data_IF_671414318570
#
_entry.id   IF_671414318570
#
_cell.length_a   1.000
_cell.length_b   1.000
_cell.length_c   1.000
_cell.angle_alpha   90.00
_cell.angle_beta   90.00
_cell.angle_gamma   90.00
#
_symmetry.space_group_name_H-M   'P 1'
#
loop_
_entity.id
_entity.type
_entity.pdbx_description
1 polymer ?
#
# COMPACT_ATOMS: atom_id res chain seq x y z
N UNK A 1 24.39 -25.62 47.11
CA UNK A 1 25.42 -24.77 46.82
C UNK A 1 24.86 -24.13 45.38
N UNK A 2 24.19 -22.69 45.34
CA UNK A 2 23.24 -22.06 44.83
C UNK A 2 24.39 -21.42 43.71
N UNK A 3 24.25 -21.94 42.24
CA UNK A 3 25.25 -20.73 41.53
C UNK A 3 24.25 -19.70 40.72
N UNK A 4 25.02 -18.48 41.09
CA UNK A 4 24.13 -17.25 40.99
C UNK A 4 24.82 -17.36 39.35
N UNK A 5 23.83 -16.91 38.59
CA UNK A 5 23.72 -16.70 37.17
C UNK A 5 24.05 -14.90 37.18
N UNK A 6 25.24 -14.46 36.98
CA UNK A 6 25.32 -12.98 37.17
C UNK A 6 24.52 -12.80 35.50
N UNK A 7 23.80 -11.57 35.69
CA UNK A 7 23.27 -10.57 34.38
C UNK A 7 24.34 -9.64 33.92
N UNK A 8 25.15 -9.07 33.27
CA UNK A 8 25.28 -8.44 32.46
C UNK A 8 24.49 -7.20 31.67
N UNK A 9 24.45 -6.20 32.92
CA UNK A 9 24.01 -4.85 32.69
C UNK A 9 24.87 -3.80 31.44
N UNK A 10 24.02 -3.78 30.44
CA UNK A 10 24.35 -3.37 29.85
C UNK A 10 24.01 -1.95 29.84
N UNK A 11 25.45 -0.75 30.58
CA UNK A 11 25.53 0.71 30.72
C UNK A 11 25.12 1.20 29.28
N UNK A 12 23.76 2.01 29.11
CA UNK A 12 23.76 2.79 27.76
C UNK A 12 23.99 3.90 27.91
N UNK A 13 25.25 4.37 27.10
CA UNK A 13 26.30 5.71 27.16
C UNK A 13 25.43 6.48 26.49
N UNK A 14 24.95 7.65 27.13
CA UNK A 14 24.14 8.75 26.45
C UNK A 14 24.67 9.66 25.09
N UNK A 15 24.23 9.25 24.39
CA UNK A 15 23.74 10.66 23.13
C UNK A 15 22.42 10.41 23.31
N UNK A 16 21.34 11.78 23.77
CA UNK A 16 20.30 11.77 23.78
C UNK A 16 20.01 11.44 22.12
N UNK A 17 19.59 9.88 21.72
CA UNK A 17 18.77 9.59 20.55
C UNK A 17 17.58 10.48 20.82
N UNK A 18 17.45 11.38 19.77
CA UNK A 18 16.16 11.99 19.58
C UNK A 18 14.87 10.82 19.37
N UNK A 19 13.65 10.53 19.98
CA UNK A 19 13.26 9.41 19.83
C UNK A 19 12.85 9.39 18.54
N UNK A 20 12.53 8.35 17.26
CA UNK A 20 11.84 8.24 15.99
C UNK A 20 10.77 7.18 16.43
N UNK A 21 9.95 6.75 15.60
CA UNK A 21 8.83 5.65 15.39
C UNK A 21 9.77 4.78 14.59
N UNK A 22 9.63 3.90 15.55
CA UNK A 22 10.16 2.40 15.37
C UNK A 22 9.74 1.40 14.35
N UNK A 23 10.17 1.28 12.97
CA UNK A 23 9.69 0.11 12.05
C UNK A 23 8.76 -0.94 12.54
N UNK A 24 7.69 -0.84 12.15
CA UNK A 24 6.55 -1.98 11.96
C UNK A 24 6.68 -2.82 10.90
N UNK A 25 7.12 -3.83 11.27
CA UNK A 25 7.35 -5.07 10.32
C UNK A 25 6.19 -5.89 9.96
N UNK A 26 4.99 -5.63 9.14
CA UNK A 26 3.72 -6.16 8.34
C UNK A 26 3.58 -7.28 7.26
N UNK A 27 2.49 -7.87 7.12
CA UNK A 27 2.21 -8.41 6.13
C UNK A 27 1.22 -8.40 5.45
N UNK A 28 0.99 -7.06 4.21
CA UNK A 28 -0.48 -6.45 3.46
C UNK A 28 -0.35 -7.80 1.67
N UNK A 29 -1.47 -7.27 1.51
CA UNK A 29 -2.17 -8.01 0.16
C UNK A 29 -2.72 -7.04 -0.85
N UNK A 30 -2.41 -7.17 -1.92
CA UNK A 30 -2.22 -6.47 -3.50
C UNK A 30 -2.61 -7.68 -4.32
N UNK A 31 -4.29 -7.08 -4.67
CA UNK A 31 -4.65 -7.77 -5.77
C UNK A 31 -4.28 -7.19 -6.91
N UNK A 32 -4.02 -7.62 -8.06
CA UNK A 32 -3.04 -7.34 -9.02
C UNK A 32 -3.99 -7.60 -10.31
N UNK A 33 -3.43 -7.14 -11.77
CA UNK A 33 -3.95 -7.91 -12.99
C UNK A 33 -2.68 -9.02 -13.09
N UNK A 34 -1.51 -9.06 -12.94
CA UNK A 34 -0.37 -9.45 -13.58
C UNK A 34 0.32 -10.53 -12.37
N UNK A 35 1.12 -11.62 -12.57
CA UNK A 35 1.94 -12.30 -12.00
C UNK A 35 3.24 -11.23 -11.60
N UNK A 36 4.24 -11.03 -10.73
CA UNK A 36 5.22 -10.54 -10.60
C UNK A 36 6.47 -11.18 -10.56
N UNK A 37 7.40 -10.47 -11.60
CA UNK A 37 8.79 -11.40 -11.64
C UNK A 37 10.03 -11.28 -10.39
N UNK A 38 10.42 -12.17 -10.72
CA UNK A 38 11.47 -13.03 -9.85
C UNK A 38 12.86 -12.47 -10.82
N UNK A 39 13.54 -11.87 -9.89
CA UNK A 39 15.10 -11.18 -10.10
C UNK A 39 15.52 -11.78 -9.48
N UNK A 40 16.55 -13.01 -10.73
CA UNK A 40 17.40 -14.01 -10.18
C UNK A 40 18.74 -12.88 -9.52
N UNK A 41 19.31 -11.85 -10.00
CA UNK A 41 19.82 -11.16 -9.49
C UNK A 41 20.23 -11.22 -8.32
N UNK A 42 18.64 -10.41 -7.82
CA UNK A 42 18.46 -9.58 -6.52
C UNK A 42 17.62 -10.66 -5.71
N UNK A 43 17.49 -11.90 -6.15
CA UNK A 43 17.01 -12.98 -5.21
C UNK A 43 15.58 -12.37 -5.24
N UNK A 44 14.30 -11.41 -5.33
CA UNK A 44 13.30 -11.23 -4.71
C UNK A 44 12.12 -10.86 -6.07
N UNK A 45 11.10 -10.52 -5.95
CA UNK A 45 10.03 -10.65 -6.48
C UNK A 45 10.20 -9.28 -6.94
N UNK A 46 9.67 -8.63 -8.18
CA UNK A 46 9.23 -7.48 -8.96
C UNK A 46 8.09 -7.22 -9.66
N UNK A 47 8.11 -5.93 -9.76
CA UNK A 47 6.52 -5.48 -11.12
C UNK A 47 7.57 -5.97 -12.46
N UNK A 48 6.43 -6.81 -13.21
CA UNK A 48 6.18 -6.87 -14.46
C UNK A 48 7.76 -5.55 -15.67
N UNK A 49 7.09 -4.18 -15.00
CA UNK A 49 7.31 -3.25 -15.41
C UNK A 49 8.16 -2.16 -14.90
N UNK A 50 8.96 -1.60 -15.76
CA UNK A 50 10.19 -0.97 -15.67
C UNK A 50 11.54 -1.83 -16.22
N UNK A 51 12.65 -0.53 -16.84
CA UNK A 51 13.84 -1.44 -17.11
C UNK A 51 15.14 -1.80 -16.48
N UNK A 52 14.94 -1.06 -15.54
CA UNK A 52 15.47 -1.84 -13.81
C UNK A 52 15.22 -2.34 -13.15
N UNK A 53 16.23 -3.01 -12.33
CA UNK A 53 15.50 -3.27 -10.82
C UNK A 53 15.01 -2.24 -10.00
N UNK A 54 15.81 -0.94 -10.17
CA UNK A 54 15.18 0.01 -9.33
C UNK A 54 14.03 0.68 -9.57
N UNK A 55 13.70 0.62 -10.63
CA UNK A 55 12.00 0.94 -11.73
C UNK A 55 11.28 -0.57 -11.43
N UNK A 56 11.32 -1.20 -11.43
CA UNK A 56 10.58 -2.80 -11.24
C UNK A 56 10.19 -2.76 -9.50
N UNK A 57 11.31 -2.47 -9.03
CA UNK A 57 10.95 -2.32 -7.49
C UNK A 57 10.05 -1.34 -6.95
N UNK A 58 10.67 -0.05 -7.48
CA UNK A 58 9.40 0.84 -7.29
C UNK A 58 7.93 0.55 -7.64
N UNK A 59 7.98 0.07 -9.20
CA UNK A 59 6.60 0.23 -9.59
C UNK A 59 5.91 -0.67 -8.91
N UNK A 60 6.21 -1.49 -8.07
CA UNK A 60 5.19 -2.47 -6.85
C UNK A 60 4.88 -1.74 -6.00
N UNK A 61 4.89 -0.95 -5.42
CA UNK A 61 4.25 0.39 -4.44
C UNK A 61 4.25 1.51 -5.17
N UNK A 62 4.03 1.70 -6.49
CA UNK A 62 4.17 3.04 -6.86
C UNK A 62 2.92 4.26 -6.61
N UNK A 63 2.99 4.68 -5.60
CA UNK A 63 1.65 5.24 -5.07
C UNK A 63 0.31 4.28 -5.74
N UNK A 64 0.13 3.55 -4.36
CA UNK A 64 -0.71 2.20 -4.36
C UNK A 64 -1.33 1.88 -3.22
N UNK A 65 -2.97 1.65 -3.29
CA UNK A 65 -3.38 0.62 -2.09
C UNK A 65 -2.99 -0.84 -1.90
N UNK A 66 -3.31 -1.20 -0.79
CA UNK A 66 -3.07 -2.37 -0.37
C UNK A 66 -4.10 -2.84 0.90
N UNK A 67 -4.46 -3.71 1.38
CA UNK A 67 -5.14 -4.57 2.06
C UNK A 67 -4.34 -5.25 3.39
N UNK A 68 -4.91 -5.25 4.33
CA UNK A 68 -4.61 -6.32 5.46
C UNK A 68 -4.77 -7.37 4.43
N UNK A 69 -3.98 -8.84 5.23
CA UNK A 69 -4.16 -10.13 4.51
C UNK A 69 -5.62 -10.69 4.52
N UNK A 70 -6.06 -10.20 5.14
CA UNK A 70 -7.38 -10.75 6.43
C UNK A 70 -8.54 -10.16 5.91
N UNK A 71 -8.26 -8.49 5.22
CA UNK A 71 -9.11 -7.73 4.17
C UNK A 71 -8.83 -7.80 2.80
N UNK A 72 -8.18 -8.43 1.89
CA UNK A 72 -7.90 -8.23 0.87
C UNK A 72 -9.02 -8.75 -0.44
N UNK A 73 -9.70 -9.83 0.11
CA UNK A 73 -10.56 -10.32 -0.85
C UNK A 73 -11.87 -9.13 -0.68
N UNK A 74 -12.00 -8.28 0.04
CA UNK A 74 -13.17 -7.31 0.45
C UNK A 74 -13.08 -6.76 -0.97
N UNK A 75 -12.11 -6.22 -1.82
CA UNK A 75 -12.08 -5.45 -2.99
C UNK A 75 -12.39 -6.39 -3.99
N UNK A 76 -12.21 -7.26 -3.88
CA UNK A 76 -12.55 -8.40 -5.26
C UNK A 76 -14.02 -8.95 -5.20
N UNK A 77 -15.02 -9.10 -3.57
CA UNK A 77 -16.06 -9.38 -3.99
C UNK A 77 -16.90 -8.29 -4.28
N UNK A 78 -16.59 -7.07 -3.34
CA UNK A 78 -17.43 -5.84 -3.41
C UNK A 78 -17.35 -5.33 -4.93
N UNK A 79 -16.47 -5.05 -5.25
CA UNK A 79 -16.05 -4.20 -6.56
C UNK A 79 -15.69 -5.26 -8.11
N UNK A 80 -14.76 -6.26 -7.70
CA UNK A 80 -13.70 -7.16 -8.95
C UNK A 80 -15.29 -8.08 -9.55
N UNK A 81 -15.82 -8.51 -8.65
CA UNK A 81 -16.19 -9.88 -9.71
C UNK A 81 -17.95 -9.95 -10.15
N UNK A 82 -18.36 -8.60 -10.02
CA UNK A 82 -20.25 -8.45 -10.35
C UNK A 82 -20.09 -8.65 -11.79
N UNK A 83 -20.75 -9.21 -12.80
CA UNK A 83 -20.72 -9.37 -14.02
C UNK A 83 -22.22 -8.08 -14.16
N UNK A 84 -22.81 -7.21 -13.48
CA UNK A 84 -23.20 -6.37 -14.14
C UNK A 84 -22.71 -5.33 -14.35
N UNK A 85 -21.49 -5.05 -13.22
CA UNK A 85 -20.92 -3.61 -13.76
C UNK A 85 -19.59 -3.91 -14.05
N UNK A 86 -18.84 -5.46 -14.55
CA UNK A 86 -17.83 -5.84 -15.13
C UNK A 86 -18.41 -7.12 -16.07
N UNK A 87 -18.94 -6.38 -17.52
CA UNK A 87 -19.36 -7.41 -18.52
C UNK A 87 -18.70 -8.18 -19.42
N UNK A 88 -17.89 -7.30 -19.18
CA UNK A 88 -15.88 -7.99 -20.53
C UNK A 88 -15.66 -9.55 -19.93
N UNK A 89 -16.01 -10.15 -19.85
CA UNK A 89 -15.41 -11.45 -18.95
C UNK A 89 -13.89 -11.65 -18.25
N UNK A 90 -14.17 -10.42 -17.44
CA UNK A 90 -12.82 -9.74 -16.33
C UNK A 90 -13.35 -9.50 -15.78
N UNK A 91 -12.39 -9.45 -14.46
CA UNK A 91 -13.25 -8.99 -13.49
C UNK A 91 -12.47 -7.17 -13.74
N UNK A 92 -13.10 -6.25 -12.58
CA UNK A 92 -12.45 -5.22 -12.28
C UNK A 92 -11.35 -4.95 -12.75
N UNK A 93 -10.78 -3.98 -13.46
CA UNK A 93 -9.47 -3.75 -13.86
C UNK A 93 -8.68 -4.79 -14.14
N UNK A 94 -8.93 -6.56 -14.42
CA UNK A 94 -8.27 -7.10 -14.75
C UNK A 94 -7.79 -7.85 -13.55
N UNK A 95 -8.17 -7.58 -12.26
CA UNK A 95 -7.91 -8.76 -11.59
C UNK A 95 -7.95 -10.15 -11.52
N UNK A 96 -6.97 -10.84 -11.32
CA UNK A 96 -6.26 -11.94 -11.30
C UNK A 96 -5.26 -12.93 -10.30
N UNK A 97 -4.54 -11.71 -9.60
CA UNK A 97 -3.78 -12.54 -8.64
C UNK A 97 -3.97 -11.65 -7.31
N UNK A 98 -3.49 -12.43 -6.07
CA UNK A 98 -3.35 -11.36 -5.12
C UNK A 98 -1.74 -11.47 -4.71
N UNK A 99 -0.85 -10.75 -4.93
CA UNK A 99 0.26 -10.39 -4.13
C UNK A 99 0.24 -10.48 -2.44
N UNK A 100 1.59 -10.97 -2.08
CA UNK A 100 1.86 -10.77 -0.64
C UNK A 100 2.83 -10.35 -0.70
N UNK A 101 3.08 -9.17 0.16
CA UNK A 101 4.09 -8.20 0.42
C UNK A 101 4.25 -8.27 2.14
N UNK A 102 5.36 -8.42 2.58
CA UNK A 102 6.23 -7.66 3.66
C UNK A 102 6.77 -6.11 3.74
N UNK A 103 6.04 -5.31 4.10
CA UNK A 103 6.36 -3.69 4.77
C UNK A 103 6.99 -3.72 6.11
N UNK A 104 7.91 -2.42 5.90
CA UNK A 104 8.14 -1.78 7.28
C UNK A 104 7.19 -0.77 6.76
N UNK A 105 7.12 -0.13 8.00
CA UNK A 105 6.33 1.31 8.15
C UNK A 105 6.43 1.87 9.18
N UNK A 106 7.09 3.10 9.14
CA UNK A 106 7.71 4.56 10.13
C UNK A 106 6.78 5.75 9.94
N UNK A 107 6.14 6.16 10.15
CA UNK A 107 5.32 7.52 9.54
C UNK A 107 5.96 8.70 10.57
N UNK A 108 6.15 9.61 10.47
CA UNK A 108 6.93 10.81 10.89
C UNK A 108 6.46 11.39 12.57
N UNK A 109 7.23 11.43 12.70
CA UNK A 109 6.80 12.07 14.22
C UNK A 109 5.53 13.16 14.29
N UNK A 110 5.45 14.29 12.93
CA UNK A 110 4.68 14.96 13.11
C UNK A 110 3.23 14.47 12.18
N UNK A 111 3.08 12.89 11.73
CA UNK A 111 2.33 12.07 11.42
C UNK A 111 1.46 11.36 12.73
N UNK A 112 2.47 11.16 13.77
CA UNK A 112 1.89 10.47 15.29
C UNK A 112 1.07 11.92 15.71
N UNK A 113 2.00 12.89 16.12
CA UNK A 113 1.32 14.40 16.49
C UNK A 113 -0.09 14.54 15.54
N UNK A 114 -0.32 14.30 14.53
CA UNK A 114 -1.28 15.11 13.79
C UNK A 114 -2.89 14.01 14.18
N UNK A 115 -2.63 12.43 14.61
CA UNK A 115 -3.38 11.54 14.55
C UNK A 115 -3.37 10.28 15.47
N UNK A 116 -2.32 10.71 16.33
CA UNK A 116 -2.10 9.65 17.35
C UNK A 116 -3.53 9.19 18.24
N UNK A 117 -4.76 10.28 18.56
CA UNK A 117 -5.75 10.44 18.96
C UNK A 117 -7.11 10.45 18.04
N UNK A 118 -6.84 9.49 17.06
CA UNK A 118 -7.81 9.35 16.08
C UNK A 118 -7.93 7.76 15.71
N UNK A 119 -8.82 6.81 16.31
CA UNK A 119 -9.08 6.07 16.31
C UNK A 119 -10.06 5.48 14.95
N UNK A 120 -10.82 6.27 14.58
CA UNK A 120 -11.67 6.18 13.12
C UNK A 120 -10.77 5.83 11.97
N UNK A 121 -9.25 6.46 12.44
CA UNK A 121 -7.80 5.31 11.63
C UNK A 121 -7.23 4.67 12.46
N UNK A 122 -6.18 3.78 11.62
CA UNK A 122 -5.29 3.12 12.69
C UNK A 122 -4.31 4.25 12.99
N UNK A 123 -4.05 4.56 14.61
CA UNK A 123 -3.13 5.81 15.14
C UNK A 123 -2.24 5.99 14.72
N UNK A 124 -1.05 5.22 14.15
CA UNK A 124 0.17 5.09 13.56
C UNK A 124 0.24 5.46 12.40
N UNK A 125 -1.15 5.51 11.30
CA UNK A 125 -1.25 5.72 10.30
C UNK A 125 -1.79 7.30 9.58
N UNK A 126 -1.45 7.96 8.54
CA UNK A 126 -2.29 8.97 8.38
C UNK A 126 -4.00 8.49 7.95
N UNK A 127 -4.32 9.67 7.31
CA UNK A 127 -5.73 9.09 6.81
C UNK A 127 -5.73 8.59 5.60
N UNK A 128 -6.60 7.38 5.01
CA UNK A 128 -6.21 6.46 3.97
C UNK A 128 -6.44 7.55 2.97
N UNK A 129 -5.93 7.20 1.75
CA UNK A 129 -6.12 8.09 0.58
C UNK A 129 -6.87 6.95 -0.65
N UNK A 130 -7.46 7.18 -1.47
CA UNK A 130 -7.25 6.54 -2.85
C UNK A 130 -6.52 6.55 -3.54
N UNK A 131 -5.31 6.03 -4.10
CA UNK A 131 -4.48 6.16 -5.06
C UNK A 131 -4.85 4.94 -6.33
N UNK A 132 -5.65 5.58 -7.56
CA UNK A 132 -5.37 5.24 -8.51
C UNK A 132 -4.97 5.56 -9.90
N UNK A 133 -4.24 4.33 -10.71
CA UNK A 133 -3.31 4.78 -11.32
C UNK A 133 -2.04 5.31 -11.40
N UNK A 134 -1.33 5.57 -10.05
CA UNK A 134 -0.29 6.02 -9.91
C UNK A 134 -0.41 7.44 -9.12
N UNK A 135 -1.36 8.14 -8.65
CA UNK A 135 -1.86 9.18 -8.15
C UNK A 135 -3.08 8.79 -7.21
N UNK A 136 -2.44 10.03 -6.12
CA UNK A 136 -4.11 10.14 -5.65
C UNK A 136 -5.63 10.51 -6.50
N UNK A 137 -6.37 9.75 -6.01
CA UNK A 137 -7.55 10.20 -7.06
C UNK A 137 -8.39 11.21 -6.73
N UNK A 138 -8.57 12.19 -7.58
CA UNK A 138 -9.26 13.65 -7.42
C UNK A 138 -10.68 13.06 -7.69
N UNK A 139 -10.79 13.74 -6.42
CA UNK A 139 -12.52 13.80 -5.73
C UNK A 139 -13.37 14.49 -6.93
N UNK A 140 -12.70 15.23 -8.06
CA UNK A 140 -13.78 15.95 -8.84
C UNK A 140 -13.17 15.83 -10.07
N UNK A 141 -13.65 16.36 -11.34
CA UNK A 141 -13.47 16.36 -12.83
C UNK A 141 -12.62 17.44 -12.81
N UNK A 142 -11.75 18.68 -11.81
CA UNK A 142 -10.86 19.51 -12.04
C UNK A 142 -9.68 19.25 -12.15
N UNK A 143 -10.07 17.89 -10.82
CA UNK A 143 -8.55 17.08 -10.59
C UNK A 143 -7.88 17.92 -8.71
N UNK A 144 -9.00 18.04 -8.25
CA UNK A 144 -8.38 18.32 -7.19
C UNK A 144 -8.24 17.32 -6.17
N UNK A 145 -7.61 17.10 -5.22
CA UNK A 145 -6.74 16.13 -4.93
C UNK A 145 -7.43 16.31 -3.31
N UNK A 146 -7.83 14.57 -2.65
CA UNK A 146 -8.07 14.73 -1.08
C UNK A 146 -7.32 15.69 -0.18
N UNK A 147 -7.42 16.35 1.39
CA UNK A 147 -6.91 17.30 1.69
C UNK A 147 -5.69 16.24 2.21
N UNK A 148 -5.64 15.24 2.90
CA UNK A 148 -4.37 14.25 2.93
C UNK A 148 -3.46 14.18 1.91
N UNK A 149 -3.43 14.08 0.71
CA UNK A 149 -2.48 14.27 -0.37
C UNK A 149 -1.90 15.39 -0.62
N UNK A 150 -2.59 16.77 -0.07
CA UNK A 150 -1.67 17.93 0.02
C UNK A 150 -0.97 17.80 1.37
N UNK A 151 -1.29 17.55 2.58
CA UNK A 151 -0.63 17.25 3.78
C UNK A 151 1.05 16.25 3.28
N UNK A 152 0.95 15.51 2.19
CA UNK A 152 2.26 14.90 1.98
C UNK A 152 3.33 15.23 1.78
N UNK A 153 3.08 16.96 1.41
CA UNK A 153 4.42 17.91 1.32
C UNK A 153 3.49 19.83 1.49
N UNK A 154 2.98 19.60 2.34
CA UNK A 154 2.20 21.19 2.63
C UNK A 154 1.74 21.34 1.56
N UNK A 155 1.48 21.37 0.34
CA UNK A 155 0.76 22.16 -0.52
C UNK A 155 -0.77 22.21 -0.29
N UNK A 156 -1.07 23.90 -1.13
CA UNK A 156 -2.16 24.33 -0.28
C UNK A 156 -2.39 24.77 0.75
N UNK A 157 -1.48 25.16 1.52
CA UNK A 157 -1.41 25.35 3.29
C UNK A 157 -1.57 24.24 4.17
N UNK A 158 -1.62 23.57 3.67
CA UNK A 158 -1.55 22.33 4.73
C UNK A 158 -0.39 21.63 5.53
N UNK A 159 -0.72 20.95 6.35
CA UNK A 159 0.58 20.56 7.85
C UNK A 159 1.19 19.64 6.74
N UNK A 160 2.58 19.82 6.54
CA UNK A 160 3.80 19.42 5.98
C UNK A 160 4.22 18.15 7.05
N UNK A 161 3.57 16.85 6.17
CA UNK A 161 3.23 15.42 7.38
C UNK A 161 4.77 14.58 6.68
N UNK A 162 5.07 15.09 5.22
CA UNK A 162 6.03 13.95 4.67
C UNK A 162 5.34 12.79 4.09
N UNK A 163 5.65 11.96 3.23
CA UNK A 163 5.09 11.00 2.15
C UNK A 163 4.25 9.91 3.57
N UNK A 164 3.07 10.18 4.46
CA UNK A 164 2.61 9.21 5.31
C UNK A 164 1.83 8.40 4.67
N UNK A 165 1.86 7.26 5.30
CA UNK A 165 1.55 5.94 4.48
C UNK A 165 0.04 5.84 5.63
N UNK A 166 -0.97 5.83 5.03
CA UNK A 166 -2.45 5.80 5.26
C UNK A 166 -3.01 4.59 5.86
N UNK A 167 -3.87 4.76 7.08
CA UNK A 167 -4.31 3.12 7.52
C UNK A 167 -6.10 3.48 7.83
N UNK A 168 -6.48 2.87 7.43
CA UNK A 168 -8.22 3.17 7.93
C UNK A 168 -9.08 1.65 7.83
N UNK A 169 -9.57 1.33 9.22
CA UNK A 169 -10.70 0.43 9.30
C UNK A 169 -11.41 0.20 7.93
N UNK A 170 -11.51 -0.51 7.03
CA UNK A 170 -12.50 -0.46 5.86
C UNK A 170 -13.72 -2.09 6.51
N UNK A 171 -14.20 -1.91 7.34
CA UNK A 171 -15.14 -2.84 7.93
C UNK A 171 -16.18 -3.67 7.91
N UNK A 172 -17.04 -2.76 7.20
CA UNK A 172 -18.52 -2.77 7.18
C UNK A 172 -19.45 -2.33 5.88
N UNK A 173 -18.65 -2.52 4.75
CA UNK A 173 -19.11 -2.64 3.25
C UNK A 173 -20.54 -3.67 3.10
N UNK A 174 -21.30 -2.79 2.79
CA UNK A 174 -23.24 -3.84 2.94
C UNK A 174 -22.65 -5.09 1.85
N UNK A 175 -21.82 -5.26 0.99
CA UNK A 175 -21.57 -5.84 -0.12
C UNK A 175 -20.71 -7.19 0.51
N UNK A 176 -19.78 -6.67 1.09
CA UNK A 176 -19.02 -7.36 1.35
C UNK A 176 -18.10 -7.11 2.93
N UNK A 177 -18.78 -7.85 3.82
CA UNK A 177 -18.14 -7.20 5.50
C UNK A 177 -17.05 -7.65 5.71
N UNK A 178 -16.10 -6.89 5.50
CA UNK A 178 -14.94 -8.09 6.45
C UNK A 178 -14.46 -7.19 7.62
N UNK A 179 -14.81 -7.83 8.85
CA UNK A 179 -14.01 -7.28 10.26
C UNK A 179 -12.73 -6.65 9.99
N UNK A 180 -11.97 -7.61 10.00
CA UNK A 180 -10.36 -6.99 10.19
C UNK A 180 -9.71 -6.74 8.94
N UNK A 181 -10.51 -5.72 7.94
CA UNK A 181 -10.11 -5.49 6.48
C UNK A 181 -9.50 -3.88 7.12
N UNK A 182 -8.29 -3.87 7.18
CA UNK A 182 -7.55 -2.49 6.92
C UNK A 182 -7.31 -1.79 5.28
N UNK A 183 -7.67 -0.78 5.11
CA UNK A 183 -7.30 -0.78 3.43
C UNK A 183 -5.53 0.74 3.96
N UNK A 184 -4.66 0.29 2.92
CA UNK A 184 -4.02 0.95 3.50
C UNK A 184 -3.85 2.18 2.02
N UNK A 185 -2.58 3.47 2.13
CA UNK A 185 -2.64 4.10 0.97
C UNK A 185 -0.44 4.76 1.09
N UNK A 186 0.01 4.07 0.03
CA UNK A 186 1.44 4.64 -0.07
C UNK A 186 1.82 5.23 -0.86
N UNK A 187 2.34 6.76 -0.82
CA UNK A 187 2.41 7.31 -1.41
C UNK A 187 3.89 7.46 -1.95
N UNK A 188 3.83 7.48 -3.47
CA UNK A 188 5.41 7.42 -3.96
C UNK A 188 5.47 8.82 -4.44
N UNK A 189 6.88 9.07 -5.54
CA UNK A 189 7.08 9.99 -6.03
C UNK A 189 6.61 10.68 -7.08
N UNK A 190 6.44 11.74 -6.79
CA UNK A 190 5.27 11.92 -8.47
C UNK A 190 3.67 11.85 -8.15
N UNK A 191 3.25 11.78 -6.68
CA UNK A 191 2.10 11.49 -6.50
C UNK A 191 0.56 12.11 -7.05
N UNK A 192 0.74 13.15 -7.51
CA UNK A 192 0.00 13.74 -8.32
C UNK A 192 -0.49 13.57 -9.54
N UNK A 193 0.50 12.76 -9.87
CA UNK A 193 0.67 12.40 -11.65
C UNK A 193 0.66 10.81 -12.21
N UNK A 194 -0.46 10.50 -13.01
CA UNK A 194 -0.68 9.12 -13.42
C UNK A 194 0.60 8.36 -13.40
N UNK A 195 1.38 7.53 -13.77
CA UNK A 195 2.41 6.37 -14.03
C UNK A 195 2.51 6.79 -15.21
N UNK A 196 2.19 7.15 -16.30
CA UNK A 196 2.71 7.16 -17.59
C UNK A 196 3.44 8.87 -17.64
N UNK A 197 3.32 9.75 -16.92
CA UNK A 197 3.66 11.27 -16.89
C UNK A 197 4.57 10.98 -15.54
N UNK A 198 4.80 10.44 -14.90
CA UNK A 198 5.92 10.15 -13.60
C UNK A 198 7.22 9.82 -14.15
N UNK A 199 8.00 11.56 -14.72
CA UNK A 199 9.14 11.60 -15.27
C UNK A 199 10.22 11.62 -14.04
N UNK A 200 11.56 11.18 -13.83
CA UNK A 200 12.88 11.00 -13.16
C UNK A 200 12.57 13.00 -12.36
N UNK A 201 12.51 13.77 -13.21
CA UNK A 201 12.26 15.46 -12.83
C UNK A 201 11.40 15.54 -11.54
N UNK A 202 10.30 14.62 -12.20
CA UNK A 202 9.25 14.70 -10.83
C UNK A 202 9.26 14.09 -9.83
N UNK A 203 9.57 13.46 -9.93
CA UNK A 203 10.23 12.19 -8.82
C UNK A 203 11.14 12.69 -8.17
N UNK A 204 12.13 13.46 -8.40
CA UNK A 204 13.31 14.15 -7.76
C UNK A 204 12.52 15.79 -7.26
N UNK A 205 11.60 16.15 -7.75
CA UNK A 205 10.97 17.48 -7.38
C UNK A 205 10.22 17.21 -6.06
N UNK A 206 9.06 16.13 -6.13
CA UNK A 206 8.04 15.39 -5.28
C UNK A 206 8.52 14.33 -4.96
N UNK A 207 9.41 13.88 -3.68
CA UNK A 207 10.52 12.62 -3.51
C UNK A 207 8.63 11.38 -2.42
N UNK A 208 8.65 10.51 -2.76
CA UNK A 208 8.08 9.48 -2.32
C UNK A 208 8.79 9.32 -1.17
N UNK A 209 7.44 8.08 -0.15
CA UNK A 209 7.61 7.87 0.75
C UNK A 209 8.58 6.78 0.85
N UNK A 210 8.61 6.07 -0.57
CA UNK A 210 9.25 4.20 -0.29
C UNK A 210 11.00 4.84 -0.26
N UNK A 211 11.37 4.11 0.38
CA UNK A 211 13.05 3.57 0.94
C UNK A 211 13.70 3.36 0.03
N UNK A 212 15.07 3.24 -0.13
CA UNK A 212 15.74 2.31 -1.53
C UNK A 212 15.89 0.91 -0.67
N UNK A 213 16.31 0.12 -1.86
CA UNK A 213 16.10 -1.05 -1.46
C UNK A 213 16.97 -1.80 -0.44
N UNK A 214 16.50 -2.57 0.36
CA UNK A 214 17.19 -2.58 1.37
C UNK A 214 17.47 -1.71 2.73
N UNK A 215 17.01 -0.69 2.20
CA UNK A 215 16.63 0.12 3.59
C UNK A 215 15.04 0.16 4.46
N UNK A 216 16.01 -0.17 5.87
CA UNK A 216 14.37 0.29 6.68
C UNK A 216 14.01 1.98 6.81
N UNK A 217 12.75 2.15 6.59
CA UNK A 217 12.26 3.47 7.09
C UNK A 217 12.75 4.01 8.51
N UNK A 218 12.87 4.99 8.33
CA UNK A 218 13.32 5.73 9.85
C UNK A 218 11.89 7.03 10.13
N UNK A 219 11.36 7.13 9.26
CA UNK A 219 9.93 8.36 9.57
C UNK A 219 10.68 9.74 8.97
N UNK A 220 12.05 9.88 8.62
CA UNK A 220 12.40 11.19 8.09
C UNK A 220 12.91 10.94 6.69
N UNK A 221 13.57 10.45 6.54
CA UNK A 221 14.14 9.97 4.81
C UNK A 221 13.26 9.52 4.19
N UNK A 222 12.53 8.46 4.41
CA UNK A 222 11.70 7.24 3.50
C UNK A 222 10.64 6.86 5.22
N UNK A 223 9.66 6.26 4.75
CA UNK A 223 8.35 5.81 5.41
C UNK A 223 8.18 4.43 5.35
N UNK A 224 8.47 3.57 4.29
CA UNK A 224 8.10 2.67 4.12
C UNK A 224 9.01 1.92 3.38
N UNK A 225 9.31 0.60 3.26
CA UNK A 225 10.41 -0.17 2.48
C UNK A 225 9.38 -1.69 2.19
N UNK A 226 9.35 -2.54 1.51
CA UNK A 226 8.62 -3.28 0.54
C UNK A 226 9.73 -4.88 0.37
N UNK A 227 8.73 -5.63 0.57
CA UNK A 227 9.52 -7.09 -0.49
C UNK A 227 8.31 -7.63 -1.14
N UNK A 228 7.87 -8.44 -2.23
CA UNK A 228 6.89 -9.04 -2.35
C UNK A 228 7.58 -10.67 -2.21
N UNK A 229 6.92 -10.96 -1.79
CA UNK A 229 7.06 -12.23 -0.45
C UNK A 229 6.47 -13.73 -1.83
N UNK A 230 5.42 -13.24 -2.49
CA UNK A 230 4.69 -14.44 -3.59
C UNK A 230 3.05 -13.40 -3.73
N UNK A 231 2.79 -14.51 -4.36
CA UNK A 231 1.28 -14.40 -5.02
C UNK A 231 0.40 -15.78 -5.53
N UNK A 232 -0.77 -15.87 -5.25
CA UNK A 232 -2.10 -16.37 -5.84
C UNK A 232 -2.55 -15.87 -6.97
N UNK A 233 -2.87 -17.09 -7.96
CA UNK A 233 -3.74 -16.99 -8.79
C UNK A 233 -5.57 -16.92 -7.86
N UNK A 234 -5.85 -15.97 -8.17
CA UNK A 234 -7.13 -15.21 -7.74
C UNK A 234 -8.19 -17.16 -8.35
N UNK A 235 -8.18 -17.36 -9.44
CA UNK A 235 -9.15 -18.36 -10.17
C UNK A 235 -8.63 -19.60 -9.81
N UNK A 236 -7.52 -19.72 -9.23
CA UNK A 236 -7.33 -20.85 -8.48
C UNK A 236 -7.68 -21.14 -7.07
N UNK A 237 -7.97 -19.96 -6.48
CA UNK A 237 -7.86 -19.83 -4.67
C UNK A 237 -9.77 -20.12 -5.01
N UNK A 238 -10.56 -19.30 -5.86
CA UNK A 238 -11.94 -19.31 -5.99
C UNK A 238 -12.46 -21.37 -6.50
N UNK A 239 -11.95 -21.70 -7.07
CA UNK A 239 -12.04 -22.79 -7.60
C UNK A 239 -12.60 -23.08 -8.90
N UNK A 240 -12.07 -21.78 -9.34
CA UNK A 240 -13.11 -21.73 -11.08
C UNK A 240 -12.05 -22.72 -11.98
N UNK A 241 -10.77 -23.16 -11.76
CA UNK A 241 -9.80 -23.83 -12.72
C UNK A 241 -10.07 -25.25 -12.05
N UNK A 242 -11.27 -25.57 -10.95
CA UNK A 242 -11.27 -26.75 -10.68
C UNK A 242 -13.01 -27.15 -11.26
N UNK A 243 -13.06 -26.31 -12.16
CA UNK A 243 -14.88 -26.14 -12.51
C UNK A 243 -14.73 -27.02 -13.91
N UNK A 244 -15.21 -28.00 -14.34
CA UNK A 244 -15.99 -27.96 -16.01
C UNK A 244 -16.15 -27.76 -16.66
N UNK A 245 -16.12 -27.06 -17.68
CA UNK A 245 -16.39 -26.50 -19.12
C UNK A 245 -18.15 -27.93 -19.52
N UNK A 246 -19.43 -27.53 -19.75
CA UNK A 246 -20.44 -27.94 -20.00
C UNK A 246 -20.30 -28.40 -21.22
N UNK A 247 -19.31 -27.99 -22.07
CA UNK A 247 -19.33 -28.12 -23.75
C UNK A 247 -18.50 -28.33 -23.69
N UNK A 248 -17.08 -28.47 -23.14
CA UNK A 248 -15.70 -29.31 -23.49
C UNK A 248 -15.78 -30.27 -23.09
N UNK A 249 -16.23 -30.68 -21.25
CA UNK A 249 -15.92 -31.74 -20.41
C UNK A 249 -14.08 -31.50 -19.60
N UNK A 250 -13.54 -30.07 -20.23
CA UNK A 250 -12.37 -30.13 -19.54
C UNK A 250 -12.58 -28.82 -18.45
N UNK A 251 -11.43 -28.98 -17.77
CA UNK A 251 -11.19 -28.00 -16.65
C UNK A 251 -11.11 -26.61 -17.31
N UNK A 252 -11.69 -25.45 -16.80
CA UNK A 252 -11.03 -24.24 -17.15
C UNK A 252 -9.94 -24.09 -17.04
N UNK A 253 -9.40 -23.06 -17.68
CA UNK A 253 -8.28 -22.48 -17.32
C UNK A 253 -8.02 -21.18 -16.85
N UNK A 254 -9.22 -20.47 -17.24
CA UNK A 254 -9.26 -19.28 -16.52
C UNK A 254 -10.77 -18.81 -16.35
N UNK A 255 -10.72 -17.64 -15.51
CA UNK A 255 -12.26 -16.70 -15.04
C UNK A 255 -11.97 -16.26 -16.78
N UNK A 256 -11.83 -15.80 -17.96
CA UNK A 256 -12.01 -15.84 -18.76
C UNK A 256 -12.65 -16.67 -20.11
N UNK A 257 -12.13 -18.21 -20.25
CA UNK A 257 -12.65 -19.23 -20.46
C UNK A 257 -14.34 -19.90 -19.93
N UNK A 258 -13.98 -19.94 -18.18
CA UNK A 258 -14.86 -19.63 -17.66
C UNK A 258 -16.17 -18.93 -18.21
N UNK A 259 -15.86 -17.89 -18.31
CA UNK A 259 -17.22 -16.57 -18.75
C UNK A 259 -17.46 -16.90 -20.37
N UNK A 260 -16.85 -16.93 -21.07
CA UNK A 260 -16.66 -16.99 -22.15
C UNK A 260 -17.86 -18.62 -22.81
N UNK A 261 -17.89 -19.51 -21.94
CA UNK A 261 -18.66 -20.32 -21.53
C UNK A 261 -20.02 -20.13 -20.97
N UNK A 262 -20.12 -19.01 -20.65
CA UNK A 262 -21.70 -18.41 -20.29
C UNK A 262 -21.84 -18.17 -18.84
N UNK A 263 -20.63 -19.25 -17.99
CA UNK A 263 -20.74 -18.67 -16.78
C UNK A 263 -20.43 -17.76 -15.98
N UNK A 264 -21.05 -17.11 -14.81
CA UNK A 264 -20.66 -16.14 -14.39
C UNK A 264 -19.92 -16.34 -12.86
N UNK A 265 -19.39 -15.56 -11.85
CA UNK A 265 -18.94 -15.20 -10.87
C UNK A 265 -19.52 -14.78 -10.05
N UNK A 266 -20.02 -14.02 -10.35
CA UNK A 266 -21.65 -13.60 -9.56
C UNK A 266 -22.49 -12.83 -10.44
N UNK A 267 -23.81 -12.56 -10.54
CA UNK A 267 -24.67 -11.87 -11.29
C UNK A 267 -26.01 -11.88 -10.80
N UNK A 268 -26.42 -11.10 -9.37
CA UNK A 268 -27.70 -10.79 -8.97
C UNK A 268 -27.71 -11.54 -7.51
N UNK A 269 -28.65 -12.64 -7.41
CA UNK A 269 -28.12 -13.73 -6.06
C UNK A 269 -27.36 -14.51 -6.47
N UNK A 270 -27.16 -15.12 -7.61
CA UNK A 270 -26.32 -15.81 -7.79
C UNK A 270 -24.41 -15.71 -7.68
N UNK A 271 -24.18 -16.66 -7.35
CA UNK A 271 -22.61 -16.33 -6.85
C UNK A 271 -22.01 -17.82 -6.73
N UNK A 272 -20.94 -17.89 -7.54
CA UNK A 272 -20.09 -19.39 -6.83
C UNK A 272 -19.72 -20.18 -5.56
N UNK A 273 -19.78 -21.01 -5.53
CA UNK A 273 -19.53 -21.82 -3.91
C UNK A 273 -18.89 -20.76 -2.60
N UNK A 274 -17.58 -20.49 -3.49
CA UNK A 274 -16.50 -19.86 -2.96
C UNK A 274 -17.13 -18.38 -2.05
N UNK A 275 -17.48 -17.84 -2.93
CA UNK A 275 -18.86 -16.84 -2.94
C UNK A 275 -19.86 -16.95 -1.50
N UNK A 276 -20.28 -17.50 -1.62
CA UNK A 276 -21.63 -18.30 -0.79
C UNK A 276 -22.12 -17.54 0.33
N UNK A 277 -22.68 -16.84 0.95
CA UNK A 277 -23.50 -15.65 1.85
C UNK A 277 -22.30 -14.30 1.76
N UNK A 278 -22.08 -13.62 0.73
CA UNK A 278 -21.46 -12.96 0.86
C UNK A 278 -21.59 -11.53 1.30
N UNK A 279 -22.58 -11.28 1.86
CA UNK A 279 -22.93 -10.77 2.93
C UNK A 279 -22.71 -10.84 4.85
N UNK A 280 -22.21 -11.99 4.95
CA UNK A 280 -22.15 -13.06 6.17
C UNK A 280 -20.53 -12.70 6.94
N UNK A 281 -20.29 -11.36 7.74
CA UNK A 281 -18.67 -11.73 8.11
C UNK A 281 -18.20 -12.93 8.47
N UNK A 282 -18.94 -13.29 8.99
CA UNK A 282 -18.17 -14.99 9.84
C UNK A 282 -17.95 -16.00 8.01
N UNK A 283 -18.58 -16.24 6.86
CA UNK A 283 -18.17 -16.37 5.73
C UNK A 283 -17.18 -15.68 4.94
N UNK A 284 -17.05 -14.19 5.69
CA UNK A 284 -15.84 -13.70 4.81
C UNK A 284 -14.51 -13.92 5.74
N UNK A 285 -14.69 -13.79 7.13
CA UNK A 285 -13.65 -14.46 7.66
C UNK A 285 -12.87 -15.72 7.40
N UNK A 286 -13.43 -16.71 6.90
CA UNK A 286 -13.71 -18.00 6.64
C UNK A 286 -12.54 -18.02 5.48
N UNK A 287 -13.51 -16.64 4.46
CA UNK A 287 -12.65 -16.57 3.24
C UNK A 287 -11.13 -16.02 3.34
N UNK A 288 -10.72 -14.93 4.15
CA UNK A 288 -9.41 -14.88 4.28
C UNK A 288 -8.99 -16.07 4.60
N UNK A 289 -9.16 -16.99 5.68
CA UNK A 289 -8.39 -17.95 6.01
C UNK A 289 -8.08 -18.68 5.08
N UNK A 290 -8.99 -19.20 4.36
CA UNK A 290 -8.41 -19.84 3.15
C UNK A 290 -7.47 -19.47 2.11
N UNK A 291 -7.35 -17.90 1.74
CA UNK A 291 -6.27 -17.56 1.08
C UNK A 291 -5.06 -17.53 1.85
N UNK A 292 -5.37 -17.16 3.26
CA UNK A 292 -3.87 -17.72 4.39
C UNK A 292 -3.54 -18.61 4.00
N UNK A 293 -4.41 -19.57 4.18
CA UNK A 293 -4.08 -21.34 3.90
C UNK A 293 -3.40 -21.87 2.51
N UNK A 294 -3.79 -21.33 1.56
CA UNK A 294 -3.76 -21.33 0.40
C UNK A 294 -2.36 -20.59 -0.06
N UNK A 295 -2.06 -19.84 0.49
CA UNK A 295 -0.88 -19.15 0.16
C UNK A 295 0.42 -19.71 0.69
N UNK A 296 0.07 -20.15 2.26
CA UNK A 296 1.09 -21.32 2.75
C UNK A 296 1.27 -22.44 2.21
N UNK A 297 0.18 -23.16 1.13
CA UNK A 297 0.60 -24.64 0.33
C UNK A 297 0.97 -24.22 -0.91
N UNK A 298 1.08 -22.52 -1.62
CA UNK A 298 1.76 -22.44 -2.87
C UNK A 298 3.00 -21.81 -2.34
N UNK A 299 3.55 -21.84 -1.50
CA UNK A 299 4.76 -21.10 -1.08
C UNK A 299 5.69 -22.11 -0.69
N UNK A 300 5.02 -23.17 -0.22
CA UNK A 300 5.75 -24.28 0.50
C UNK A 300 5.96 -24.72 -1.36
N UNK A 301 5.13 -25.17 -2.37
CA UNK A 301 5.53 -25.36 -3.15
C UNK A 301 6.48 -25.31 -4.00
N UNK A 302 6.72 -23.59 -3.80
CA UNK A 302 7.74 -22.81 -5.06
C UNK A 302 8.97 -22.34 -3.92
N UNK A 303 9.62 -22.69 -3.99
CA UNK A 303 10.90 -22.68 -3.29
C UNK A 303 11.23 -21.19 -3.52
N UNK A 304 10.89 -20.10 -4.52
CA UNK A 304 11.54 -18.43 -4.53
C UNK A 304 9.71 -17.89 -3.49
N UNK A 305 9.05 -18.17 -3.59
CA UNK A 305 8.12 -17.70 -2.67
C UNK A 305 8.51 -17.73 -0.89
N UNK A 306 8.40 -16.80 0.00
CA UNK A 306 8.25 -16.76 0.76
C UNK A 306 7.07 -17.22 1.96
N UNK A 307 6.89 -18.11 2.66
CA UNK A 307 5.67 -18.45 3.83
C UNK A 307 5.26 -17.48 4.52
N UNK A 308 3.66 -17.27 5.11
CA UNK A 308 3.26 -16.01 6.00
C UNK A 308 4.90 -16.77 6.73
N UNK A 309 5.03 -15.27 8.16
CA UNK A 309 5.99 -15.69 9.70
C UNK A 309 4.70 -16.32 10.13
N UNK A 310 4.91 -17.15 11.73
CA UNK A 310 3.78 -17.53 12.40
C UNK A 310 3.45 -15.64 13.22
N UNK A 311 1.82 -15.76 13.22
CA UNK A 311 1.80 -14.64 13.71
C UNK A 311 2.29 -13.95 15.21
N UNK A 312 2.66 -14.98 16.17
CA UNK A 312 3.20 -14.53 17.07
C UNK A 312 4.20 -13.88 17.72
N UNK A 313 5.09 -14.90 16.39
CA UNK A 313 6.68 -14.12 15.94
C UNK A 313 6.61 -12.73 15.67
N UNK A 314 6.00 -12.90 14.33
CA UNK A 314 5.80 -11.52 13.86
C UNK A 314 5.26 -10.16 14.67
N UNK A 315 4.27 -11.19 15.65
CA UNK A 315 4.23 -9.94 16.51
C UNK A 315 4.92 -9.30 17.88
N UNK A 316 5.80 -10.87 18.14
CA UNK A 316 7.06 -10.32 18.93
C UNK A 316 7.96 -9.64 18.52
N UNK A 317 8.59 -9.74 17.31
CA UNK A 317 9.57 -9.17 16.67
C UNK A 317 9.28 -7.25 16.38
N UNK A 318 8.19 -7.54 16.54
CA UNK A 318 7.62 -5.70 16.21
C UNK A 318 7.64 -4.94 17.96
N UNK A 319 7.86 -3.94 17.66
CA UNK A 319 7.63 -2.65 18.66
C UNK A 319 6.60 -2.89 19.21
N UNK A 320 5.93 -2.83 20.66
CA UNK A 320 5.11 -2.87 21.46
C UNK A 320 4.25 -1.26 20.86
N UNK A 321 2.70 -1.61 20.74
CA UNK A 321 2.04 -0.11 20.55
C UNK A 321 2.75 1.26 21.30
N UNK A 322 2.82 0.89 22.55
CA UNK A 322 3.33 1.75 23.60
C UNK A 322 4.70 2.41 23.03
N UNK A 323 5.62 2.13 22.31
CA UNK A 323 6.41 2.70 22.27
C UNK A 323 6.43 3.91 20.81
N UNK A 324 5.50 3.44 19.89
CA UNK A 324 4.99 4.08 18.90
C UNK A 324 3.90 5.08 19.31
N UNK A 325 3.07 4.98 20.02
CA UNK A 325 1.75 5.70 20.59
C UNK A 325 1.68 6.20 22.03
N UNK A 326 1.58 7.28 22.03
CA UNK A 326 1.20 7.75 23.48
C UNK A 326 0.16 7.67 23.86
N UNK A 327 -0.96 7.21 23.67
CA UNK A 327 -2.51 7.32 23.81
C UNK A 327 -2.00 5.32 23.96
N UNK A 328 -0.76 4.25 23.85
CA UNK A 328 -1.41 3.26 24.30
C UNK A 328 -0.63 3.20 25.63
N UNK A 329 -0.25 4.43 26.34
CA UNK A 329 0.11 3.74 27.76
C UNK A 329 -0.56 3.22 28.43
N UNK A 330 -2.05 2.72 28.75
CA UNK A 330 -2.79 1.66 29.39
C UNK A 330 -2.85 0.92 29.07
N UNK A 331 -2.62 0.08 27.76
CA UNK A 331 -3.22 -1.04 27.18
C UNK A 331 -3.15 -0.96 25.54
N UNK A 332 -2.54 -1.03 24.37
CA UNK A 332 -2.56 -1.87 23.23
C UNK A 332 -1.93 -2.66 23.12
N UNK A 333 -2.26 -3.46 22.13
CA UNK A 333 -2.15 -4.56 21.15
C UNK A 333 -1.65 -4.95 19.54
N UNK A 334 -0.76 -5.30 19.11
CA UNK A 334 -0.42 -5.57 17.87
C UNK A 334 -1.70 -6.37 16.88
N UNK A 335 -2.58 -6.55 15.96
CA UNK A 335 -3.10 -7.40 15.36
C UNK A 335 -3.19 -7.74 13.82
N UNK A 336 -3.38 -8.58 13.59
CA UNK A 336 -3.73 -8.99 12.03
C UNK A 336 -2.06 -9.43 11.59
N UNK A 337 -1.95 -10.30 10.04
CA UNK A 337 0.03 -9.76 9.51
C UNK A 337 -0.05 -8.31 9.60
N UNK A 338 -0.93 -7.54 9.53
CA UNK A 338 -0.23 -5.92 9.07
C UNK A 338 0.29 -5.82 10.49
N UNK A 339 0.00 -6.44 11.59
CA UNK A 339 0.69 -5.33 12.82
C UNK A 339 -0.14 -4.36 13.09
N UNK A 340 -1.50 -3.69 13.00
CA UNK A 340 -1.85 -2.89 13.68
C UNK A 340 -2.14 -2.86 14.86
N UNK A 341 -1.98 -1.60 15.52
CA UNK A 341 -2.56 -0.83 17.07
C UNK A 341 -4.02 -1.30 17.38
N UNK A 342 -4.46 -1.69 18.76
CA UNK A 342 -5.75 -1.58 18.69
C UNK A 342 -5.41 -1.58 20.09
N UNK A 343 -6.77 -0.50 20.37
CA UNK A 343 -6.85 -0.20 22.40
C UNK A 343 -7.32 -1.05 22.58
N UNK A 344 -6.58 -2.37 24.21
CA UNK A 344 -7.17 -3.57 25.00
C UNK A 344 -6.82 -3.40 26.71
N UNK A 345 -8.04 -3.62 27.02
CA UNK A 345 -7.60 -4.19 28.59
C UNK A 345 -6.56 -4.85 29.33
N UNK A 346 -6.09 -4.90 29.96
CA UNK A 346 -5.00 -5.89 30.48
C UNK A 346 -5.20 -6.86 30.92
N UNK A 347 -6.37 -7.62 30.72
CA UNK A 347 -7.02 -8.74 30.70
C UNK A 347 -7.27 -9.61 29.07
N UNK A 348 -7.48 -8.84 28.49
CA UNK A 348 -7.32 -9.43 27.13
C UNK A 348 -5.76 -10.08 26.72
N UNK A 349 -5.67 -10.88 26.07
CA UNK A 349 -4.71 -11.45 25.46
C UNK A 349 -3.63 -10.70 24.44
N UNK A 350 -2.66 -10.58 24.60
CA UNK A 350 -1.49 -9.68 23.87
C UNK A 350 -1.32 -8.34 24.75
N UNK A 351 -2.09 -7.97 25.55
CA UNK A 351 -2.36 -6.58 25.61
C UNK A 351 -1.22 -5.91 26.51
N UNK A 352 -0.72 -5.12 25.95
CA UNK A 352 1.07 -4.60 26.59
C UNK A 352 0.56 -3.37 27.24
N UNK A 353 0.84 -3.19 28.59
CA UNK A 353 0.90 -1.28 29.12
C UNK A 353 2.44 -1.31 29.10
N UNK A 354 2.29 0.16 28.94
CA UNK A 354 3.82 0.77 29.17
C UNK A 354 4.52 0.59 30.34
N UNK A 355 5.76 0.33 30.44
CA UNK A 355 6.55 -0.13 31.72
C UNK A 355 6.57 1.17 32.09
N UNK A 356 6.87 1.32 33.43
CA UNK A 356 7.57 2.17 34.38
C UNK A 356 8.48 2.64 33.97
N UNK A 357 9.15 4.20 33.98
CA UNK A 357 10.44 4.94 33.36
C UNK A 357 10.33 5.05 31.94
N UNK A 358 9.16 4.43 30.89
CA UNK A 358 9.26 4.38 29.57
C UNK A 358 8.46 5.96 29.40
N UNK A 359 8.61 6.65 28.26
CA UNK A 359 8.09 8.04 28.04
C UNK A 359 8.03 8.32 26.48
N UNK A 360 7.45 8.32 25.74
CA UNK A 360 7.59 9.15 24.29
C UNK A 360 7.49 10.56 24.65
N UNK A 361 8.64 11.19 23.81
CA UNK A 361 8.16 12.56 24.34
C UNK A 361 7.40 13.65 23.76
N UNK A 362 7.05 14.84 24.34
CA UNK A 362 6.34 15.41 23.65
C UNK A 362 6.42 15.69 21.84
N UNK A 363 5.58 15.62 21.52
CA UNK A 363 5.26 15.66 20.22
C UNK A 363 4.31 16.59 19.65
N UNK A 364 5.02 17.75 18.29
CA UNK A 364 4.33 18.63 17.77
C UNK A 364 3.95 18.31 16.64
N UNK A 365 2.49 19.00 16.51
CA UNK A 365 2.51 18.93 14.98
C UNK A 365 2.66 19.79 13.85
N UNK A 366 2.73 19.51 13.26
CA UNK A 366 3.40 19.95 11.59
C UNK A 366 2.54 21.63 11.79
N UNK A 367 3.21 22.36 11.27
CA UNK A 367 3.04 23.86 11.52
C UNK A 367 1.93 24.02 9.40
N UNK A 368 0.86 25.08 10.07
CA UNK A 368 0.05 25.26 8.73
C UNK A 368 0.12 26.55 8.56
N UNK A 369 0.43 26.90 7.08
CA UNK A 369 0.36 28.22 6.61
C UNK A 369 1.70 28.77 6.55
N UNK A 370 1.73 30.14 6.77
CA UNK A 370 2.61 31.19 7.05
C UNK A 370 3.29 31.16 8.48
N UNK A 371 3.16 30.54 9.10
CA UNK A 371 3.78 29.95 10.50
C UNK A 371 4.93 28.88 10.00
N UNK A 372 5.11 28.41 9.26
CA UNK A 372 6.10 27.49 8.55
C UNK A 372 7.54 27.68 8.62
N UNK A 373 8.06 29.29 8.88
CA UNK A 373 9.46 29.42 8.68
C UNK A 373 10.25 29.03 9.97
N UNK A 374 9.97 28.40 10.87
CA UNK A 374 10.33 27.57 11.76
C UNK A 374 9.60 26.47 12.49
N UNK A 375 9.54 25.15 11.78
CA UNK A 375 9.50 23.86 11.95
C UNK A 375 10.52 23.87 13.36
N UNK A 376 9.60 22.97 14.45
CA UNK A 376 11.00 22.97 15.72
C UNK A 376 12.19 21.97 15.25
N UNK A 377 11.51 21.15 14.29
CA UNK A 377 12.61 19.93 13.88
C UNK A 377 13.12 20.45 12.23
N UNK A 378 13.38 21.53 12.16
CA UNK A 378 14.25 21.83 10.32
C UNK A 378 15.53 21.79 10.74
N UNK A 379 15.83 22.28 11.88
CA UNK A 379 17.42 22.25 12.31
C UNK A 379 17.59 20.66 12.57
N UNK A 380 18.44 19.70 11.40
CA UNK A 380 19.53 19.99 10.67
C UNK A 380 19.83 19.86 9.09
N UNK A 381 20.31 21.15 8.05
CA UNK A 381 21.19 20.10 7.06
C UNK A 381 22.66 19.87 7.05
N UNK A 382 23.06 19.13 6.95
CA UNK A 382 24.49 19.06 6.77
C UNK A 382 24.76 20.42 5.75
N UNK A 383 26.17 20.84 6.29
CA UNK A 383 27.46 21.38 5.80
C UNK A 383 27.51 22.80 4.67
N UNK A 384 28.10 24.05 4.96
CA UNK A 384 27.67 25.32 4.73
C UNK A 384 28.50 24.85 3.64
N UNK A 385 28.26 25.86 2.35
CA UNK A 385 28.87 26.71 1.45
C UNK A 385 27.77 27.54 0.70
N UNK A 386 28.60 28.82 0.07
CA UNK A 386 28.62 29.63 0.31
C UNK A 386 27.82 30.60 -0.27
N UNK A 387 28.22 32.21 0.88
CA UNK A 387 27.23 33.58 0.23
C UNK A 387 27.49 34.12 -1.16
N UNK A 388 26.20 34.40 -1.36
CA UNK A 388 26.21 35.47 -2.78
C UNK A 388 26.18 36.91 -1.95
N UNK A 389 26.79 37.75 -2.50
CA UNK A 389 27.38 39.43 -2.86
C UNK A 389 26.36 39.82 -2.81
N UNK A 390 25.69 41.11 -3.06
CA UNK A 390 24.38 41.70 -2.63
C UNK A 390 24.07 42.60 -4.52
N UNK A 391 22.64 42.18 -4.35
CA UNK A 391 21.05 43.03 -5.17
C UNK A 391 21.95 43.97 -6.41
N UNK A 392 21.14 43.61 -7.25
CA UNK A 392 20.55 44.40 -8.49
C UNK A 392 19.62 44.28 -8.79
N UNK A 393 18.82 45.64 -8.76
CA UNK A 393 17.14 45.94 -9.05
C UNK A 393 17.36 45.66 -10.67
N UNK A 394 15.80 45.27 -11.04
CA UNK A 394 15.49 45.16 -11.99
C UNK A 394 14.19 45.32 -12.08
N UNK A 395 13.74 46.51 -12.78
CA UNK A 395 11.94 46.98 -13.15
C UNK A 395 11.05 45.73 -13.82
N UNK A 396 10.21 45.69 -13.34
CA UNK A 396 8.48 45.15 -13.66
C UNK A 396 8.54 45.86 -15.20
N UNK A 397 7.77 45.02 -16.34
CA UNK A 397 6.77 46.10 -16.86
C UNK A 397 5.42 45.10 -16.75
N UNK A 398 4.17 45.96 -16.83
CA UNK A 398 3.01 45.38 -17.18
C UNK A 398 2.49 44.58 -18.72
N UNK A 399 1.60 44.08 -18.39
CA UNK A 399 0.58 43.82 -18.70
C UNK A 399 0.61 43.07 -20.47
N UNK A 400 -0.01 42.13 -20.71
CA UNK A 400 -1.02 41.96 -21.57
C UNK A 400 -1.72 40.55 -21.52
N UNK A 401 -2.90 40.89 -21.65
CA UNK A 401 -3.80 39.86 -21.52
C UNK A 401 -3.83 38.86 -23.10
N UNK A 402 -3.92 37.46 -22.66
CA UNK A 402 -4.36 36.61 -23.75
C UNK A 402 -5.59 35.54 -23.87
N UNK A 403 -6.80 36.36 -24.76
CA UNK A 403 -8.08 34.98 -24.74
C UNK A 403 -7.12 34.49 -25.15
N UNK A 404 -7.91 32.78 -25.21
CA UNK A 404 -8.01 31.66 -25.68
C UNK A 404 -9.18 30.62 -25.10
N UNK A 405 -9.87 31.18 -26.36
CA UNK A 405 -11.06 30.08 -26.06
C UNK A 405 -10.97 28.90 -25.34
N UNK A 406 -12.43 28.59 -24.52
CA UNK A 406 -12.72 27.20 -24.62
C UNK A 406 -13.24 26.06 -25.62
N UNK A 407 -12.34 25.09 -25.58
CA UNK A 407 -13.39 23.55 -26.12
C UNK A 407 -13.30 22.98 -25.38
N UNK A 408 -14.50 22.15 -25.23
CA UNK A 408 -14.86 20.98 -24.49
C UNK A 408 -14.58 20.22 -25.13
N UNK A 409 -13.95 18.78 -25.02
CA UNK A 409 -13.83 17.30 -25.62
C UNK A 409 -13.69 16.31 -24.42
N UNK A 410 -14.82 15.68 -24.42
CA UNK A 410 -15.43 14.77 -23.50
C UNK A 410 -14.10 13.52 -24.16
N UNK A 411 -13.11 12.86 -23.67
CA UNK A 411 -12.47 11.52 -24.26
C UNK A 411 -12.41 9.84 -22.97
N UNK A 412 -13.10 9.38 -23.77
CA UNK A 412 -13.57 7.98 -23.38
C UNK A 412 -11.74 7.30 -23.71
N UNK A 413 -11.21 6.89 -22.53
CA UNK A 413 -10.15 5.81 -22.48
C UNK A 413 -10.25 4.50 -22.75
N UNK A 414 -9.88 4.04 -23.96
CA UNK A 414 -9.61 2.42 -24.21
C UNK A 414 -8.55 2.67 -24.59
N UNK A 415 -7.23 2.05 -24.08
CA UNK A 415 -6.12 1.28 -24.28
C UNK A 415 -6.09 -0.08 -25.04
N UNK A 416 -5.89 0.15 -26.38
CA UNK A 416 -5.65 -0.76 -27.76
C UNK A 416 -4.36 -1.52 -27.46
N UNK A 417 -4.42 -2.70 -27.31
CA UNK A 417 -2.92 -3.99 -27.57
C UNK A 417 -2.96 -4.26 -28.88
N UNK A 418 -1.46 -3.79 -29.39
CA UNK A 418 -1.10 -4.03 -30.43
C UNK A 418 -0.74 -5.48 -30.26
N UNK A 419 -1.10 -7.07 -31.04
CA UNK A 419 0.09 -8.01 -31.49
C UNK A 419 0.51 -8.27 -32.63
N UNK A 420 1.51 -7.85 -32.63
CA UNK A 420 2.24 -8.18 -34.41
C UNK A 420 2.39 -9.87 -34.59
N UNK A 421 1.94 -10.24 -35.53
CA UNK A 421 1.96 -11.51 -35.84
C UNK A 421 2.57 -11.47 -37.35
N UNK A 422 4.07 -12.33 -37.19
CA UNK A 422 4.80 -12.62 -38.45
C UNK A 422 3.92 -13.59 -38.87
N UNK A 423 3.35 -13.77 -40.31
CA UNK A 423 2.94 -14.46 -41.63
C UNK A 423 4.11 -14.20 -42.48
N UNK A 424 4.69 -15.61 -42.79
CA UNK A 424 5.52 -15.96 -43.87
C UNK A 424 4.28 -16.39 -45.68
N UNK A 425 5.34 -15.55 -46.49
CA UNK A 425 4.23 -15.74 -47.60
C UNK A 425 5.22 -16.11 -48.71
N UNK A 426 5.13 -17.68 -48.84
CA UNK A 426 5.29 -18.21 -50.40
C UNK A 426 4.87 -17.65 -51.50
N UNK A 427 5.45 -16.81 -52.45
CA UNK A 427 5.24 -17.00 -54.30
C UNK A 427 6.08 -17.61 -55.41
N UNK A 428 4.59 -18.20 -55.49
CA UNK A 428 4.94 -18.99 -57.11
C UNK A 428 4.67 -18.06 -57.86
N UNK A 429 5.95 -17.48 -58.82
CA UNK A 429 6.35 -17.38 -60.25
C UNK A 429 6.11 -18.27 -61.27
N UNK A 430 5.31 -18.25 -62.18
CA UNK A 430 5.28 -19.38 -63.61
C UNK A 430 5.88 -18.52 -64.41
N UNK A 431 6.71 -19.52 -65.19
CA UNK A 431 7.51 -19.32 -66.47
C UNK A 431 8.30 -20.68 -66.65
#
# INVERSE_FOLDING_TARGET
MASAMSVAMVAASGVSDEWHVTPVRGIQARVQAGVPVFDEEMQTWVAPFGNTFEERHRAAMDTVNTASVEGALMYVQAEGINAKTNPECRRKNNMAYVWFMEVHIANSKATIAEFENNWGISPEFCSFAALDGGMCTPYDRWGDLPQICNEYNGARGQPNLGPCVGGEPRTSDPRAPYRENIWFSFPNSCYTKRFRYKTDQCRKEVPGGLCPYGTLPDGIKCTYSHRVLGYVSLDDLVGITSMKSNKTNKFYANKKEFCLDGQVEQLGNYTIPFWNNPTDPDANAERAQKLIDFYQNVSAADPRMEPFPDLGDLTSENPPCYMNLPQCATGCRRKLYAQVCEQCSSDQEGCQVKPPGYSIPQLYKACRGEECQISPWETLPPTEAPTPAPNTTIVAPNNTALNVSVKEQVASGAMSSFLSVLSVGIALASA
#
